data_IF_051573463289
#
_entry.id   IF_051573463289
#
_cell.length_a   1.000
_cell.length_b   1.000
_cell.length_c   1.000
_cell.angle_alpha   90.00
_cell.angle_beta   90.00
_cell.angle_gamma   90.00
#
_symmetry.space_group_name_H-M   'P 1'
#
loop_
_entity.id
_entity.type
_entity.pdbx_description
1 polymer ?
#
# COMPACT_ATOMS: atom_id res chain seq x y z
N UNK A 1 15.44 9.55 5.14
CA UNK A 1 15.43 8.85 5.05
C UNK A 1 13.73 8.38 5.05
N UNK A 2 13.63 7.33 4.48
CA UNK A 2 11.58 7.00 4.46
C UNK A 2 11.66 6.13 5.62
N UNK A 3 9.88 6.18 5.80
CA UNK A 3 9.55 5.35 6.90
C UNK A 3 8.33 4.22 5.99
N UNK A 4 8.52 2.95 6.56
CA UNK A 4 7.97 2.08 5.71
C UNK A 4 7.60 1.49 7.44
N UNK A 5 5.83 1.39 7.25
CA UNK A 5 4.98 1.52 8.65
C UNK A 5 4.24 0.55 8.51
N UNK A 6 4.12 -1.10 8.49
CA UNK A 6 2.76 -1.70 8.37
C UNK A 6 1.68 -1.89 9.62
N UNK A 7 0.52 -2.05 9.56
CA UNK A 7 -0.32 -1.76 10.80
C UNK A 7 -1.15 -2.89 10.49
N UNK A 8 -1.44 -3.48 11.78
CA UNK A 8 -1.90 -4.37 11.86
C UNK A 8 -1.41 -5.75 11.25
N UNK A 9 -1.90 -6.77 11.18
CA UNK A 9 -1.57 -8.37 11.04
C UNK A 9 -1.11 -8.31 9.13
N UNK A 10 -2.19 -7.92 8.37
CA UNK A 10 -2.04 -7.44 6.77
C UNK A 10 -0.88 -6.20 6.95
N UNK A 11 -1.00 -4.86 6.93
CA UNK A 11 0.06 -4.44 6.83
C UNK A 11 1.54 -4.65 7.17
N UNK A 12 1.49 -5.55 8.53
CA UNK A 12 2.99 -5.61 8.98
C UNK A 12 3.40 -6.84 7.72
N UNK A 13 2.28 -7.95 6.91
CA UNK A 13 3.21 -8.73 6.33
C UNK A 13 3.49 -7.86 5.17
N UNK A 14 2.60 -6.84 4.78
CA UNK A 14 3.21 -6.22 3.48
C UNK A 14 4.68 -5.85 3.56
N UNK A 15 4.56 -4.78 4.74
CA UNK A 15 5.42 -4.00 5.37
C UNK A 15 7.24 -5.12 5.41
N UNK A 16 7.21 -6.35 6.01
CA UNK A 16 7.72 -7.57 5.76
C UNK A 16 8.14 -8.32 4.48
N UNK A 17 7.08 -7.93 4.21
CA UNK A 17 7.51 -8.49 2.02
C UNK A 17 8.46 -7.41 1.77
N UNK A 18 8.17 -6.20 1.74
CA UNK A 18 9.04 -5.01 0.77
C UNK A 18 10.68 -5.53 1.31
N UNK A 19 10.79 -5.67 2.42
CA UNK A 19 12.18 -5.92 3.44
C UNK A 19 12.55 -7.26 2.67
N UNK A 20 11.73 -8.24 2.70
CA UNK A 20 12.04 -9.43 1.87
C UNK A 20 12.30 -9.56 0.33
N UNK A 21 11.48 -8.48 -0.25
CA UNK A 21 11.59 -8.65 -2.08
C UNK A 21 12.47 -7.66 -2.62
N UNK A 22 12.95 -6.59 -1.61
CA UNK A 22 13.68 -5.22 -2.02
C UNK A 22 15.22 -6.13 -1.81
N UNK A 23 16.10 -5.57 -2.34
CA UNK A 23 17.98 -5.45 -2.36
C UNK A 23 17.82 -4.80 -0.99
N UNK A 24 19.42 -4.72 -0.75
CA UNK A 24 19.89 -4.26 0.14
C UNK A 24 19.64 -2.52 0.21
N UNK A 25 19.53 -1.68 -0.59
CA UNK A 25 19.09 -0.51 -1.21
C UNK A 25 17.76 0.23 -0.41
N UNK A 26 16.75 -0.78 -0.45
CA UNK A 26 15.73 -0.34 0.86
C UNK A 26 15.48 -0.47 1.81
N UNK A 27 16.75 -1.53 2.61
CA UNK A 27 17.16 -1.32 3.53
C UNK A 27 18.00 -0.22 4.20
N UNK A 28 18.41 0.36 3.27
CA UNK A 28 19.68 1.45 3.28
C UNK A 28 18.42 2.55 3.23
N UNK A 29 17.69 3.06 2.38
CA UNK A 29 16.62 4.33 2.73
C UNK A 29 15.25 4.20 3.51
N UNK A 30 15.20 3.43 3.66
CA UNK A 30 14.00 2.58 4.94
C UNK A 30 14.22 2.31 5.95
N UNK A 31 13.51 2.53 7.08
CA UNK A 31 13.15 2.14 8.45
C UNK A 31 12.08 1.70 8.47
N UNK A 32 11.83 -0.12 8.76
CA UNK A 32 10.78 -0.60 9.17
C UNK A 32 10.11 -0.40 10.19
N UNK A 33 9.29 -0.28 10.49
CA UNK A 33 8.00 0.16 11.74
C UNK A 33 7.01 -0.97 11.60
N UNK A 34 6.81 -2.27 12.32
CA UNK A 34 5.53 -3.08 12.44
C UNK A 34 4.81 -2.54 13.84
N UNK A 35 3.43 -1.52 13.77
CA UNK A 35 2.43 -1.52 14.42
C UNK A 35 1.34 -2.68 14.65
N UNK A 36 1.28 -3.48 15.95
CA UNK A 36 0.34 -4.05 16.03
C UNK A 36 -0.38 -4.33 17.51
N UNK A 37 -1.74 -4.48 18.01
CA UNK A 37 -2.36 -5.01 19.37
C UNK A 37 -2.33 -6.47 19.29
N UNK A 38 -1.46 -7.12 18.70
CA UNK A 38 -1.24 -8.40 19.39
C UNK A 38 0.10 -8.73 18.90
N UNK A 39 0.49 -9.36 20.40
CA UNK A 39 2.18 -10.45 19.57
C UNK A 39 2.12 -11.13 18.91
N UNK A 40 1.01 -12.15 18.74
CA UNK A 40 1.67 -13.32 18.08
C UNK A 40 1.70 -12.84 16.60
N UNK A 41 1.29 -11.86 15.84
CA UNK A 41 1.13 -11.39 14.67
C UNK A 41 2.46 -10.92 14.35
N UNK A 42 2.78 -9.98 15.14
CA UNK A 42 4.47 -9.58 15.35
C UNK A 42 5.70 -10.46 15.08
N UNK A 43 5.23 -11.73 16.20
CA UNK A 43 6.19 -13.13 15.96
C UNK A 43 6.56 -13.52 14.54
N UNK A 44 5.59 -13.18 13.76
CA UNK A 44 5.71 -13.92 12.49
C UNK A 44 6.64 -13.63 11.11
N UNK A 45 6.65 -12.10 11.77
CA UNK A 45 7.95 -11.23 10.84
C UNK A 45 9.55 -11.71 11.03
N UNK A 46 9.50 -12.16 9.25
CA UNK A 46 10.64 -12.17 9.67
C UNK A 46 11.77 -11.04 8.78
N UNK A 47 11.54 -10.25 8.44
CA UNK A 47 12.69 -9.09 7.94
C UNK A 47 12.81 -7.52 8.87
N UNK A 48 11.24 -7.58 9.92
CA UNK A 48 11.39 -6.29 10.48
C UNK A 48 11.72 -7.10 11.75
N UNK A 49 12.80 -6.51 12.26
CA UNK A 49 13.76 -6.92 13.73
C UNK A 49 12.83 -6.18 14.60
N UNK A 50 12.95 -6.98 15.86
CA UNK A 50 12.19 -6.83 17.14
C UNK A 50 12.74 -5.29 17.58
N UNK A 51 13.50 -4.60 17.31
CA UNK A 51 13.60 -3.84 18.02
C UNK A 51 13.00 -2.19 16.96
N UNK A 52 12.16 -2.92 15.76
CA UNK A 52 11.26 -1.91 15.21
C UNK A 52 9.75 -1.92 15.65
N UNK A 53 9.56 -3.23 16.43
CA UNK A 53 7.76 -3.71 16.34
C UNK A 53 7.65 -1.90 17.58
N UNK A 54 6.07 -2.19 17.69
CA UNK A 54 5.50 -1.22 18.53
C UNK A 54 4.38 -2.00 19.20
N UNK A 55 4.00 -2.42 19.80
CA UNK A 55 2.73 -2.94 20.20
C UNK A 55 1.60 -1.48 21.16
N UNK A 56 0.56 -1.83 20.76
CA UNK A 56 -0.40 -1.24 21.25
C UNK A 56 -1.20 -2.12 22.30
N UNK A 57 -1.17 -1.75 23.79
CA UNK A 57 -1.97 -2.03 24.76
C UNK A 57 -3.69 -1.96 24.48
N UNK A 58 -4.29 -2.16 25.43
CA UNK A 58 -6.04 -1.84 25.36
C UNK A 58 -6.34 -0.44 26.23
N UNK A 59 -5.07 -0.48 26.74
CA UNK A 59 -5.28 1.32 27.60
C UNK A 59 -4.31 2.15 26.80
N UNK A 60 -4.44 1.79 25.42
CA UNK A 60 -3.45 2.93 24.47
C UNK A 60 -1.95 3.06 24.86
N UNK A 61 -1.69 2.02 25.62
CA UNK A 61 0.05 2.48 25.97
C UNK A 61 0.71 1.62 25.11
N UNK A 62 1.73 2.46 24.44
CA UNK A 62 2.79 2.06 23.78
C UNK A 62 3.91 1.41 24.13
N UNK A 63 4.25 0.58 23.33
CA UNK A 63 5.61 -0.49 24.19
C UNK A 63 6.51 -0.57 22.95
N UNK A 64 7.96 -0.60 23.00
CA UNK A 64 8.79 -1.30 21.88
C UNK A 64 8.75 -2.83 22.23
N UNK A 65 9.01 -3.37 21.08
CA UNK A 65 9.60 -4.33 21.13
C UNK A 65 10.27 -5.31 22.29
N UNK A 66 11.27 -4.18 22.50
CA UNK A 66 12.32 -4.43 23.56
C UNK A 66 12.45 -4.32 24.93
N UNK A 67 10.59 -3.55 25.54
CA UNK A 67 10.39 -3.88 26.70
C UNK A 67 10.10 -4.57 27.34
N UNK A 68 10.47 -4.70 28.76
CA UNK A 68 9.94 -5.68 29.42
C UNK A 68 8.55 -6.04 29.55
N UNK A 69 8.06 -7.05 29.14
CA UNK A 69 6.66 -6.79 29.31
C UNK A 69 5.80 -7.29 27.85
N UNK A 70 6.00 -6.94 26.89
CA UNK A 70 5.96 -6.74 25.54
C UNK A 70 5.01 -7.24 25.18
N UNK A 71 5.21 -9.02 25.31
CA UNK A 71 4.78 -9.96 24.98
C UNK A 71 3.66 -10.30 25.72
N UNK A 72 3.04 -10.51 27.24
CA UNK A 72 2.33 -10.19 28.35
C UNK A 72 0.91 -8.91 27.99
N UNK A 73 1.93 -7.81 28.00
CA UNK A 73 0.93 -6.82 27.96
C UNK A 73 -0.04 -6.74 26.07
N UNK A 74 0.38 -7.14 25.22
CA UNK A 74 -0.04 -7.21 24.08
C UNK A 74 -0.79 -8.17 23.62
N UNK A 75 -1.95 -8.53 24.44
CA UNK A 75 -2.23 -10.09 24.20
C UNK A 75 -3.51 -9.99 23.60
N UNK A 76 -4.50 -9.07 23.43
CA UNK A 76 -5.91 -8.92 22.86
C UNK A 76 -5.81 -8.00 21.71
N UNK A 77 -5.77 -8.77 20.42
CA UNK A 77 -6.46 -7.69 19.24
C UNK A 77 -7.81 -7.04 19.02
N UNK A 78 -8.26 -6.23 18.64
CA UNK A 78 -9.28 -5.54 18.49
C UNK A 78 -10.66 -5.62 17.92
N UNK A 79 -10.61 -7.49 17.69
CA UNK A 79 -11.84 -8.54 17.36
C UNK A 79 -12.34 -7.79 16.15
N UNK A 80 -11.85 -6.90 14.93
CA UNK A 80 -12.54 -6.13 13.56
C UNK A 80 -13.48 -5.15 14.29
N UNK A 81 -13.37 -4.56 15.40
CA UNK A 81 -14.06 -3.41 15.65
C UNK A 81 -13.46 -2.22 15.67
N UNK A 82 -13.60 -1.74 14.63
CA UNK A 82 -13.23 -0.71 13.77
C UNK A 82 -13.08 1.11 14.78
N UNK A 83 -14.38 1.17 15.46
CA UNK A 83 -14.87 2.22 16.89
C UNK A 83 -13.67 1.85 17.85
N UNK A 84 -13.49 0.77 18.61
CA UNK A 84 -12.86 0.46 19.64
C UNK A 84 -11.47 0.82 19.29
N UNK A 85 -11.05 0.50 18.51
CA UNK A 85 -9.65 0.61 17.52
C UNK A 85 -9.37 1.74 17.12
N UNK A 86 -10.67 3.06 16.82
CA UNK A 86 -9.84 4.28 16.87
C UNK A 86 -9.45 4.82 18.32
N UNK A 87 -10.32 4.21 19.14
CA UNK A 87 -10.75 4.92 20.44
C UNK A 87 -8.86 4.02 21.09
N UNK A 88 -8.51 3.41 21.20
CA UNK A 88 -7.50 2.55 21.81
C UNK A 88 -6.19 3.75 20.81
N UNK A 89 -6.28 3.53 19.50
CA UNK A 89 -5.27 4.60 18.84
C UNK A 89 -5.11 5.32 18.97
N UNK A 90 -6.55 6.67 19.15
CA UNK A 90 -6.46 7.62 20.00
C UNK A 90 -5.20 8.16 21.04
N UNK A 91 -5.98 6.94 22.21
CA UNK A 91 -5.12 7.50 23.26
C UNK A 91 -3.70 7.01 23.22
N UNK A 92 -3.48 6.52 22.39
CA UNK A 92 -1.94 5.63 21.65
C UNK A 92 -1.01 6.60 20.62
N UNK A 93 -1.60 7.81 20.57
CA UNK A 93 -0.75 8.93 19.93
C UNK A 93 -0.04 9.74 20.19
N UNK A 94 0.20 10.05 21.12
CA UNK A 94 1.51 10.78 21.85
C UNK A 94 2.97 9.82 22.33
N UNK A 95 2.45 8.17 22.79
CA UNK A 95 3.34 7.69 22.84
C UNK A 95 3.77 6.96 20.83
N UNK A 96 2.98 6.55 20.58
CA UNK A 96 3.29 6.43 18.99
C UNK A 96 4.38 7.31 18.06
N UNK A 97 3.92 9.02 18.47
CA UNK A 97 4.68 9.67 18.19
C UNK A 97 6.33 9.63 18.66
N UNK A 98 6.16 9.62 20.17
CA UNK A 98 7.33 9.47 20.90
C UNK A 98 8.53 8.91 20.03
N UNK A 99 8.00 6.95 20.44
CA UNK A 99 8.65 5.98 19.71
C UNK A 99 9.10 6.32 18.40
N UNK A 100 8.14 6.90 17.41
CA UNK A 100 8.79 6.75 16.09
C UNK A 100 9.94 8.23 15.77
N UNK A 101 9.59 9.33 16.41
CA UNK A 101 10.53 10.31 16.27
C UNK A 101 12.07 9.98 17.14
N UNK A 102 12.03 9.39 18.35
CA UNK A 102 13.18 8.92 18.59
C UNK A 102 13.96 7.77 18.50
N UNK A 103 13.42 6.78 17.30
CA UNK A 103 14.32 5.98 16.33
C UNK A 103 14.20 6.86 14.94
N UNK A 104 13.87 7.01 14.75
CA UNK A 104 14.43 8.43 13.87
C UNK A 104 15.74 9.35 14.17
N UNK A 105 15.59 9.60 15.10
CA UNK A 105 16.77 10.43 16.01
C UNK A 105 17.20 11.26 15.17
N UNK A 106 18.38 11.86 14.60
CA UNK A 106 18.57 12.97 14.27
C UNK A 106 18.70 12.94 12.63
N UNK A 107 18.09 11.51 12.05
CA UNK A 107 17.53 11.70 10.68
C UNK A 107 16.01 12.61 10.06
N UNK A 108 16.30 13.15 9.43
CA UNK A 108 15.40 13.64 8.69
C UNK A 108 14.55 12.80 8.26
N UNK A 109 13.39 12.51 8.33
CA UNK A 109 12.09 11.78 7.65
C UNK A 109 11.51 12.37 6.88
N UNK A 110 11.99 12.39 5.45
CA UNK A 110 11.39 13.19 4.22
C UNK A 110 9.90 12.61 3.47
N UNK A 111 9.87 11.40 3.83
CA UNK A 111 8.54 10.78 3.45
C UNK A 111 8.10 9.60 4.43
N UNK A 112 6.53 8.82 4.17
CA UNK A 112 6.28 7.56 4.68
C UNK A 112 5.33 7.01 3.84
N UNK A 113 5.27 5.57 3.90
CA UNK A 113 4.35 4.55 3.24
C UNK A 113 3.66 3.68 4.32
N UNK A 114 2.50 3.91 4.94
CA UNK A 114 1.64 3.09 5.21
C UNK A 114 0.84 1.97 5.04
N UNK A 115 1.07 0.46 5.29
CA UNK A 115 0.67 -0.38 4.75
C UNK A 115 -0.11 -1.21 5.81
N UNK A 116 -1.83 -0.91 5.51
CA UNK A 116 -2.56 -1.63 6.47
C UNK A 116 -3.80 -2.75 6.05
N UNK A 117 -4.16 -3.29 6.26
CA UNK A 117 -5.92 -4.18 5.70
C UNK A 117 -6.84 -3.35 6.33
N UNK A 118 -7.42 -2.88 5.36
CA UNK A 118 -9.13 -1.97 5.28
C UNK A 118 -9.96 -2.79 6.30
N UNK A 119 -9.87 -4.04 6.23
CA UNK A 119 -11.46 -4.91 6.87
C UNK A 119 -11.10 -5.30 8.13
N UNK A 120 -9.87 -4.93 8.73
CA UNK A 120 -9.61 -5.76 10.05
C UNK A 120 -10.22 -4.63 11.34
N UNK A 121 -9.55 -4.84 12.38
CA UNK A 121 -9.04 -3.96 13.50
C UNK A 121 -8.77 -3.48 13.30
N UNK A 122 -7.11 -3.64 13.93
CA UNK A 122 -6.18 -2.57 14.30
C UNK A 122 -5.52 -2.06 13.16
N UNK A 123 -5.42 -2.85 11.74
CA UNK A 123 -5.33 -1.76 10.42
C UNK A 123 -6.18 -0.81 9.66
N UNK A 124 -7.31 -1.27 9.92
CA UNK A 124 -8.42 -0.18 9.42
C UNK A 124 -8.73 0.80 10.44
N UNK A 125 -8.38 0.75 11.91
CA UNK A 125 -8.42 2.03 12.59
C UNK A 125 -7.21 2.75 13.21
N UNK A 126 -6.55 2.07 13.24
CA UNK A 126 -4.43 2.52 13.59
C UNK A 126 -4.15 3.21 12.19
N UNK A 127 -4.16 2.82 11.27
CA UNK A 127 -3.29 3.07 10.15
C UNK A 127 -3.87 5.07 9.52
N UNK A 128 -4.61 5.42 9.65
CA UNK A 128 -5.05 6.63 9.75
C UNK A 128 -5.26 7.68 11.09
N UNK A 129 -4.70 7.12 12.29
CA UNK A 129 -4.32 7.68 13.44
C UNK A 129 -2.66 7.83 13.00
N UNK A 130 -1.93 7.00 13.00
CA UNK A 130 -0.77 6.51 12.78
C UNK A 130 -0.31 7.87 11.73
N UNK A 131 -0.81 7.82 10.35
CA UNK A 131 -0.85 8.81 9.56
C UNK A 131 -1.15 10.08 9.92
N UNK A 132 -1.95 10.89 10.78
CA UNK A 132 -2.25 12.04 11.33
C UNK A 132 -1.49 12.29 12.60
N UNK A 133 -0.33 11.25 12.89
CA UNK A 133 0.46 11.72 14.03
C UNK A 133 1.57 12.09 13.28
N UNK A 134 2.47 11.31 11.73
CA UNK A 134 2.76 11.77 10.92
C UNK A 134 2.87 13.01 9.99
N UNK A 135 1.48 13.29 10.02
CA UNK A 135 1.28 14.41 9.31
C UNK A 135 1.21 15.85 10.64
N UNK A 136 0.60 15.87 11.68
CA UNK A 136 1.53 16.59 12.36
C UNK A 136 2.75 16.94 13.04
N UNK A 137 3.63 16.12 12.21
CA UNK A 137 4.99 16.32 12.57
C UNK A 137 5.44 16.63 10.74
N UNK A 138 4.82 16.91 10.30
CA UNK A 138 5.21 17.43 8.71
C UNK A 138 5.71 16.32 7.68
N UNK A 139 5.46 15.18 8.03
CA UNK A 139 5.98 14.24 7.48
C UNK A 139 4.83 13.75 6.61
N UNK A 140 5.16 13.69 4.92
CA UNK A 140 4.04 13.46 3.70
C UNK A 140 4.10 12.12 3.81
N UNK A 141 3.06 11.54 3.72
CA UNK A 141 2.69 10.07 3.89
C UNK A 141 1.35 9.30 3.10
N UNK A 142 1.86 8.43 2.13
CA UNK A 142 0.68 7.73 1.83
C UNK A 142 0.21 6.58 2.37
N UNK A 143 -0.87 5.83 2.20
CA UNK A 143 -1.94 5.07 2.69
C UNK A 143 -1.58 3.62 1.28
N UNK A 144 -1.14 2.49 1.92
CA UNK A 144 -1.54 0.95 0.72
C UNK A 144 -2.38 0.66 1.32
N UNK A 145 -3.32 0.32 1.26
CA UNK A 145 -4.79 -0.54 1.91
C UNK A 145 -5.19 -1.42 0.91
N UNK A 146 -5.23 -2.43 1.77
CA UNK A 146 -5.82 -3.73 0.99
C UNK A 146 -7.42 -3.93 1.60
N UNK A 147 -8.43 -3.85 0.42
CA UNK A 147 -9.64 -3.83 0.45
C UNK A 147 -9.72 -5.81 0.81
N UNK A 148 -10.52 -6.48 1.69
CA UNK A 148 -11.28 -7.32 2.12
C UNK A 148 -11.69 -8.17 0.70
N UNK A 149 -11.92 -9.28 0.69
CA UNK A 149 -12.16 -9.70 -0.12
C UNK A 149 -13.63 -10.04 0.11
N UNK A 150 -14.50 -10.56 -1.10
CA UNK A 150 -16.32 -10.46 -0.72
C UNK A 150 -16.60 -11.53 0.20
N UNK A 151 -15.69 -13.02 0.49
CA UNK A 151 -15.97 -13.60 1.25
C UNK A 151 -15.64 -13.68 2.87
N UNK A 152 -14.67 -12.65 3.14
CA UNK A 152 -14.42 -11.87 4.33
C UNK A 152 -15.61 -11.78 5.07
N UNK A 153 -17.21 -11.06 4.82
CA UNK A 153 -18.24 -10.41 5.36
C UNK A 153 -18.54 -9.46 5.27
N UNK A 154 -20.09 -9.09 5.54
CA UNK A 154 -19.94 -7.32 5.41
C UNK A 154 -19.69 -6.53 6.71
N UNK A 155 -19.45 -7.34 7.64
CA UNK A 155 -18.35 -6.55 8.57
C UNK A 155 -17.31 -5.78 8.10
N UNK A 156 -16.60 -6.76 7.57
CA UNK A 156 -15.16 -6.64 7.09
C UNK A 156 -15.28 -5.36 5.69
N UNK A 157 -16.19 -4.70 5.06
CA UNK A 157 -16.61 -4.23 4.08
C UNK A 157 -16.96 -3.05 4.49
N UNK A 158 -17.77 -2.96 5.93
CA UNK A 158 -17.86 -2.00 6.67
C UNK A 158 -16.62 -0.96 7.46
N UNK A 159 -15.94 -1.59 7.61
CA UNK A 159 -14.50 -1.17 8.57
C UNK A 159 -13.64 -0.89 7.05
N UNK A 160 -13.66 -1.31 6.40
CA UNK A 160 -12.97 -0.94 5.01
C UNK A 160 -13.84 0.21 4.35
N UNK A 161 -14.68 0.41 4.51
CA UNK A 161 -15.45 1.90 3.99
C UNK A 161 -15.04 2.74 5.05
N UNK A 162 -15.12 2.67 6.45
CA UNK A 162 -14.87 3.85 7.23
C UNK A 162 -13.58 3.63 7.24
N UNK A 163 -12.52 2.77 7.03
CA UNK A 163 -11.00 3.18 7.47
C UNK A 163 -10.72 4.10 6.22
N UNK A 164 -11.43 3.69 4.64
CA UNK A 164 -11.07 4.59 3.86
C UNK A 164 -11.21 5.73 3.54
N UNK A 165 -12.58 6.09 4.25
CA UNK A 165 -12.67 7.74 4.53
C UNK A 165 -12.07 8.44 5.50
N UNK A 166 -11.08 7.77 6.57
CA UNK A 166 -10.66 8.42 7.44
C UNK A 166 -8.87 8.65 6.90
N UNK A 167 -8.82 7.26 6.08
CA UNK A 167 -7.28 7.50 5.21
C UNK A 167 -7.43 8.32 4.31
N UNK A 168 -8.48 8.86 3.69
CA UNK A 168 -8.53 9.62 2.93
C UNK A 168 -8.23 11.32 2.78
N UNK A 169 -8.60 11.81 4.35
CA UNK A 169 -8.43 12.79 4.98
C UNK A 169 -6.97 12.79 6.05
N UNK A 170 -6.09 11.92 6.23
CA UNK A 170 -5.93 11.94 7.03
C UNK A 170 -3.78 11.96 6.27
N UNK A 171 -4.26 11.37 4.97
CA UNK A 171 -2.84 10.84 4.16
C UNK A 171 -2.68 11.66 2.58
N UNK A 172 -2.15 12.34 2.65
CA UNK A 172 -1.61 12.47 1.06
C UNK A 172 -1.68 11.97 -0.34
N UNK A 173 -2.31 10.41 -0.30
CA UNK A 173 -2.81 9.48 -1.27
C UNK A 173 -2.51 8.06 -0.79
N UNK A 174 -3.98 7.21 -1.61
CA UNK A 174 -3.96 6.35 -1.02
C UNK A 174 -3.80 4.88 -2.22
N UNK A 175 -3.26 3.94 -2.59
CA UNK A 175 -2.69 2.87 -3.17
C UNK A 175 -3.81 2.05 -2.87
N UNK A 176 -4.33 1.61 -3.54
CA UNK A 176 -5.53 0.28 -3.26
C UNK A 176 -4.85 -1.26 -3.56
N UNK A 177 -5.43 -2.12 -2.93
CA UNK A 177 -4.70 -3.29 -3.46
C UNK A 177 -6.59 -4.23 -3.26
N UNK A 178 -6.43 -5.56 -3.70
CA UNK A 178 -8.07 -6.42 -3.41
C UNK A 178 -7.69 -7.34 -3.17
N UNK A 179 -8.15 -7.92 -1.99
CA UNK A 179 -7.92 -9.43 -1.76
C UNK A 179 -8.78 -10.06 -3.05
N UNK A 180 -9.80 -9.65 -3.22
CA UNK A 180 -10.51 -10.49 -4.37
C UNK A 180 -9.59 -10.66 -5.99
N UNK A 181 -9.32 -10.63 -5.96
CA UNK A 181 -7.93 -10.65 -7.25
C UNK A 181 -7.49 -11.76 -6.49
N UNK A 182 -7.02 -12.40 -5.35
CA UNK A 182 -6.48 -13.38 -5.18
C UNK A 182 -7.16 -14.71 -5.44
N UNK A 183 -6.63 -15.59 -6.44
CA UNK A 183 -7.30 -16.87 -6.81
C UNK A 183 -6.92 -17.76 -5.43
N UNK A 184 -8.21 -17.81 -4.88
CA UNK A 184 -8.54 -18.75 -3.91
C UNK A 184 -8.53 -20.13 -4.06
N UNK A 185 -8.30 -21.19 -5.20
CA UNK A 185 -8.04 -22.31 -5.51
C UNK A 185 -6.80 -22.71 -5.80
N UNK A 186 -6.00 -21.81 -5.47
CA UNK A 186 -4.61 -22.17 -4.68
C UNK A 186 -4.16 -22.82 -3.66
N UNK A 187 -4.91 -22.64 -2.58
CA UNK A 187 -4.24 -22.36 -1.02
C UNK A 187 -4.33 -21.12 -0.80
N UNK A 188 -4.99 -20.75 0.08
CA UNK A 188 -5.10 -19.32 0.89
C UNK A 188 -3.50 -18.68 0.87
N UNK A 189 -2.86 -19.15 1.86
CA UNK A 189 -1.84 -19.02 2.84
C UNK A 189 -0.37 -18.77 1.70
N UNK A 190 -0.29 -19.66 0.59
CA UNK A 190 0.77 -19.31 -0.23
C UNK A 190 0.36 -17.77 -1.74
N UNK A 191 -0.92 -17.86 -1.92
CA UNK A 191 -1.61 -16.70 -2.29
C UNK A 191 -1.00 -15.62 -1.83
N UNK A 192 -1.48 -15.08 -0.79
CA UNK A 192 -1.42 -13.85 0.10
C UNK A 192 -0.05 -13.44 0.10
N UNK A 193 1.07 -14.20 0.33
CA UNK A 193 2.45 -14.18 0.11
C UNK A 193 2.95 -14.21 -1.11
N UNK A 194 1.97 -14.74 -2.37
CA UNK A 194 2.46 -13.84 -3.40
C UNK A 194 1.72 -12.34 -4.23
N UNK A 195 0.63 -12.15 -3.29
CA UNK A 195 0.10 -10.77 -3.89
C UNK A 195 0.94 -10.16 -2.78
N UNK A 196 1.26 -10.20 -1.73
CA UNK A 196 1.80 -9.47 -0.56
C UNK A 196 3.28 -8.66 -1.25
N UNK A 197 3.95 -9.92 -1.92
CA UNK A 197 5.17 -9.93 -2.77
C UNK A 197 5.21 -8.92 -3.66
N UNK A 198 3.80 -8.96 -4.35
CA UNK A 198 3.46 -8.49 -6.00
C UNK A 198 3.53 -6.37 -5.61
N UNK A 199 2.75 -6.56 -4.52
CA UNK A 199 2.33 -4.97 -3.71
C UNK A 199 3.43 -4.52 -3.07
N UNK A 200 4.43 -5.29 -2.72
CA UNK A 200 5.40 -5.05 -1.95
C UNK A 200 6.80 -4.64 -2.89
N UNK A 201 6.56 -5.21 -4.10
CA UNK A 201 7.11 -5.62 -5.30
C UNK A 201 7.14 -3.76 -6.47
N UNK A 202 5.81 -3.50 -6.38
CA UNK A 202 5.18 -2.08 -6.83
C UNK A 202 6.00 -0.63 -5.96
N UNK A 203 5.89 -1.23 -5.11
CA UNK A 203 5.84 0.06 -3.94
C UNK A 203 7.60 0.03 -3.98
N UNK A 204 8.09 -0.95 -4.22
CA UNK A 204 9.83 -0.86 -4.00
C UNK A 204 10.70 0.01 -5.01
N UNK A 205 9.84 -0.48 -6.55
CA UNK A 205 10.23 0.16 -7.60
C UNK A 205 9.53 1.70 -7.33
N UNK A 206 9.15 2.35 -6.77
CA UNK A 206 8.90 3.75 -6.54
C UNK A 206 9.75 4.61 -5.27
N UNK A 207 9.37 3.51 -4.58
CA UNK A 207 11.13 4.23 -3.19
C UNK A 207 11.93 4.12 -3.78
N UNK A 208 13.00 3.24 -4.48
CA UNK A 208 13.99 3.17 -5.58
C UNK A 208 14.40 4.45 -7.10
N UNK A 209 12.94 4.74 -7.74
CA UNK A 209 13.13 5.12 -8.68
C UNK A 209 13.67 6.59 -8.52
N UNK A 210 13.67 7.43 -7.40
CA UNK A 210 14.19 8.32 -7.14
C UNK A 210 15.46 8.62 -6.99
N UNK A 211 16.22 7.51 -6.48
CA UNK A 211 17.54 7.17 -5.83
C UNK A 211 18.21 6.49 -7.15
N UNK A 212 17.64 6.23 -8.50
CA UNK A 212 18.30 6.06 -9.25
C UNK A 212 20.24 6.73 -9.21
N UNK A 213 20.78 6.57 -8.95
CA UNK A 213 21.72 7.24 -9.01
C UNK A 213 23.05 6.67 -10.13
N UNK A 214 22.36 6.16 -11.22
CA UNK A 214 23.01 5.01 -12.10
C UNK A 214 22.88 5.63 -13.50
N UNK A 215 21.70 6.42 -13.87
CA UNK A 215 21.16 7.25 -14.67
C UNK A 215 21.34 8.75 -14.75
N UNK A 216 22.78 8.72 -15.08
CA UNK A 216 23.03 10.73 -15.50
C UNK A 216 22.66 10.49 -16.58
N UNK A 217 21.32 10.40 -17.09
CA UNK A 217 20.46 11.15 -18.35
C UNK A 217 20.18 12.85 -18.08
N UNK A 218 21.34 13.03 -18.96
CA UNK A 218 21.70 14.43 -19.25
C UNK A 218 20.46 14.71 -20.14
N UNK A 219 18.87 14.18 -19.99
CA UNK A 219 17.80 15.07 -19.75
C UNK A 219 17.40 16.03 -19.08
N UNK A 220 17.37 16.68 -19.03
CA UNK A 220 16.55 18.04 -18.25
C UNK A 220 15.28 17.51 -18.23
N UNK A 221 14.44 17.71 -17.16
CA UNK A 221 13.05 17.01 -17.18
C UNK A 221 12.85 15.49 -16.37
N UNK A 222 13.69 14.19 -16.35
CA UNK A 222 13.06 13.35 -16.60
C UNK A 222 13.74 13.15 -14.61
N UNK A 223 13.54 13.76 -13.95
CA UNK A 223 13.70 13.76 -12.41
C UNK A 223 12.18 13.38 -11.51
N UNK A 224 12.23 12.26 -10.97
CA UNK A 224 11.12 11.51 -10.76
C UNK A 224 11.35 11.56 -9.18
N UNK A 225 10.63 12.13 -8.11
CA UNK A 225 10.77 12.22 -6.88
C UNK A 225 9.74 11.54 -5.86
N UNK A 226 9.27 11.46 -4.61
CA UNK A 226 8.55 10.92 -3.79
C UNK A 226 7.44 12.15 -3.98
N UNK A 227 7.38 13.57 -4.27
CA UNK A 227 6.75 14.31 -4.22
C UNK A 227 5.92 14.18 -5.57
N UNK A 228 6.71 14.01 -6.75
CA UNK A 228 5.99 13.34 -8.15
C UNK A 228 4.92 12.56 -7.99
N UNK A 229 5.17 11.26 -6.82
CA UNK A 229 4.84 10.56 -6.51
C UNK A 229 3.35 11.11 -5.87
N UNK A 230 3.33 11.49 -5.06
CA UNK A 230 2.48 11.74 -4.34
C UNK A 230 1.48 13.02 -4.84
N UNK A 231 2.29 14.01 -5.59
CA UNK A 231 1.26 14.44 -6.71
C UNK A 231 0.41 14.35 -7.89
N UNK A 232 0.78 12.78 -8.26
CA UNK A 232 0.15 11.53 -9.18
C UNK A 232 -0.92 11.13 -8.08
N UNK A 233 -1.06 11.00 -7.48
CA UNK A 233 -2.27 10.74 -6.52
C UNK A 233 -3.36 11.72 -6.05
N UNK A 234 -3.20 13.10 -6.42
CA UNK A 234 -4.06 14.06 -6.15
C UNK A 234 -4.77 14.50 -7.55
N UNK A 235 -5.82 14.87 -7.62
CA UNK A 235 -6.59 15.66 -8.76
C UNK A 235 -7.15 16.64 -8.23
N UNK A 236 -6.10 17.90 -8.87
CA UNK A 236 -6.47 19.10 -8.21
C UNK A 236 -6.33 19.49 -6.54
N UNK A 237 -7.04 19.81 -5.73
CA UNK A 237 -7.57 19.43 -4.77
C UNK A 237 -8.30 18.69 -3.99
N UNK A 238 -8.59 17.41 -5.06
CA UNK A 238 -9.12 16.39 -4.55
C UNK A 238 -8.33 15.38 -4.43
N UNK A 239 -8.33 14.29 -3.58
CA UNK A 239 -7.06 13.18 -3.52
C UNK A 239 -8.48 11.82 -4.06
N UNK A 240 -7.28 11.32 -5.38
CA UNK A 240 -7.57 10.34 -5.58
C UNK A 240 -6.96 8.83 -5.14
N UNK A 241 -7.23 8.01 -5.72
CA UNK A 241 -7.26 6.53 -5.04
C UNK A 241 -5.81 5.93 -5.85
N UNK A 242 -4.84 5.31 -5.97
CA UNK A 242 -4.12 4.72 -6.93
C UNK A 242 -4.07 3.61 -7.09
N UNK A 243 -4.17 2.85 -8.37
CA UNK A 243 -4.29 1.38 -8.46
C UNK A 243 -2.98 0.93 -9.12
N UNK A 244 -2.13 -0.01 -8.47
CA UNK A 244 -0.58 -0.16 -9.01
C UNK A 244 -0.75 -1.69 -10.07
N UNK A 245 -0.13 -1.39 -11.12
CA UNK A 245 0.06 -2.70 -12.00
C UNK A 245 1.60 -2.58 -12.22
N UNK A 246 2.03 -3.92 -12.51
CA UNK A 246 3.75 -4.50 -12.79
C UNK A 246 3.82 -5.37 -14.15
N UNK A 247 4.79 -5.11 -14.70
CA UNK A 247 5.09 -5.77 -15.30
C UNK A 247 6.81 -6.27 -15.61
N UNK A 248 7.35 -7.69 -15.70
CA UNK A 248 8.38 -7.91 -16.24
C UNK A 248 8.55 -8.89 -17.04
N UNK A 249 9.58 -8.59 -17.91
CA UNK A 249 10.59 -9.37 -18.88
C UNK A 249 11.63 -9.74 -18.13
N UNK A 250 11.97 -10.92 -18.62
CA UNK A 250 13.14 -11.42 -18.75
C UNK A 250 13.95 -11.47 -19.55
N UNK A 251 15.18 -10.43 -20.04
CA UNK A 251 15.81 -10.78 -20.97
C UNK A 251 16.98 -12.40 -20.94
N UNK A 252 16.95 -13.09 -22.04
CA UNK A 252 17.60 -14.09 -22.29
C UNK A 252 19.14 -13.76 -22.41
N UNK A 253 19.85 -15.29 -22.03
CA UNK A 253 21.40 -14.86 -22.48
C UNK A 253 21.90 -14.59 -23.95
N UNK A 254 21.47 -14.12 -24.30
CA UNK A 254 21.72 -14.41 -26.05
C UNK A 254 20.66 -13.11 -26.28
N UNK A 255 19.91 -12.50 -25.69
CA UNK A 255 19.16 -11.31 -26.46
C UNK A 255 19.70 -9.82 -25.97
N UNK A 256 21.00 -9.73 -25.50
CA UNK A 256 21.82 -8.49 -25.65
C UNK A 256 23.07 -8.83 -26.53
N UNK A 257 22.82 -9.48 -27.54
CA UNK A 257 23.71 -9.48 -28.67
C UNK A 257 23.46 -8.41 -29.88
N UNK A 258 23.74 -7.59 -30.04
CA UNK A 258 22.97 -6.71 -31.42
C UNK A 258 23.22 -7.86 -32.26
N UNK A 259 24.38 -9.00 -32.37
CA UNK A 259 23.55 -9.63 -33.52
C UNK A 259 22.24 -10.72 -34.19
N UNK A 260 21.65 -10.87 -32.87
CA UNK A 260 20.70 -11.60 -32.70
C UNK A 260 19.03 -10.77 -32.45
N UNK A 261 19.36 -9.86 -32.71
CA UNK A 261 17.75 -8.56 -32.52
C UNK A 261 17.67 -8.75 -31.10
N UNK A 262 17.60 -7.57 -29.90
CA UNK A 262 17.11 -7.00 -29.14
C UNK A 262 15.35 -7.26 -29.79
N UNK A 263 15.25 -8.37 -28.65
CA UNK A 263 13.55 -8.50 -28.25
C UNK A 263 12.81 -6.84 -27.98
N UNK A 264 12.28 -6.48 -29.14
CA UNK A 264 11.81 -4.94 -29.37
C UNK A 264 11.20 -4.62 -28.43
N UNK A 265 11.56 -3.69 -27.61
CA UNK A 265 10.78 -3.47 -26.75
C UNK A 265 9.79 -2.27 -26.27
N UNK A 266 8.55 -2.54 -26.58
CA UNK A 266 7.44 -2.23 -27.26
C UNK A 266 7.02 -1.25 -26.08
N UNK A 267 6.64 -0.10 -25.90
CA UNK A 267 6.74 0.40 -24.57
C UNK A 267 4.97 0.00 -24.51
N UNK A 268 4.11 0.32 -25.35
CA UNK A 268 3.00 -0.15 -25.32
C UNK A 268 2.35 -1.23 -24.99
N UNK A 269 3.13 -2.27 -25.59
CA UNK A 269 3.25 -3.70 -24.57
C UNK A 269 3.43 -3.68 -23.45
N UNK A 270 4.29 -2.98 -23.01
CA UNK A 270 5.10 -3.30 -21.46
C UNK A 270 3.88 -2.55 -20.53
N UNK A 271 3.24 -1.20 -21.64
CA UNK A 271 2.04 -0.82 -20.21
C UNK A 271 0.75 -1.57 -20.61
N UNK A 272 0.20 -2.00 -21.53
CA UNK A 272 -0.89 -2.69 -21.68
C UNK A 272 -0.99 -4.00 -20.54
N UNK A 273 0.49 -4.83 -20.35
CA UNK A 273 0.61 -5.76 -19.73
C UNK A 273 0.69 -5.63 -18.34
N UNK A 274 1.08 -4.27 -17.91
CA UNK A 274 1.22 -3.97 -16.59
C UNK A 274 -0.61 -3.62 -16.45
N UNK A 275 -1.37 -3.27 -16.92
CA UNK A 275 -2.48 -2.54 -17.24
C UNK A 275 -3.61 -3.97 -17.04
N UNK A 276 -3.41 -5.27 -17.41
CA UNK A 276 -3.82 -6.48 -16.88
C UNK A 276 -3.54 -6.99 -15.74
N UNK A 277 -2.69 -6.08 -14.98
CA UNK A 277 -2.42 -6.89 -13.32
C UNK A 277 -2.13 -6.04 -12.68
N UNK A 278 -3.39 -5.01 -12.50
CA UNK A 278 -3.96 -3.72 -11.46
C UNK A 278 -4.04 -4.67 -10.42
N UNK A 279 -3.56 -3.80 -9.07
CA UNK A 279 -3.92 -4.57 -7.99
C UNK A 279 -5.42 -4.07 -7.52
N UNK A 280 -6.22 -3.26 -7.86
CA UNK A 280 -7.87 -3.76 -7.97
C UNK A 280 -8.66 -3.82 -9.34
N UNK A 281 -9.37 -4.98 -9.42
CA UNK A 281 -9.80 -5.66 -10.13
C UNK A 281 -10.76 -4.27 -10.84
N UNK A 282 -10.53 -3.19 -12.42
CA UNK A 282 -10.85 -2.30 -12.86
C UNK A 282 -11.76 -2.57 -14.09
N UNK A 283 -13.01 -2.74 -14.15
CA UNK A 283 -13.43 -2.95 -15.29
C UNK A 283 -14.40 -2.10 -15.51
N UNK A 284 -13.92 -2.04 -16.87
CA UNK A 284 -14.44 -0.95 -17.79
C UNK A 284 -14.04 1.03 -17.63
N UNK A 285 -12.91 0.74 -16.50
CA UNK A 285 -12.75 2.27 -16.33
C UNK A 285 -11.46 2.96 -17.16
N UNK A 286 -10.78 2.06 -17.93
CA UNK A 286 -9.48 1.87 -18.67
C UNK A 286 -9.26 3.63 -19.64
N UNK A 287 -11.15 4.64 -19.29
CA UNK A 287 -10.68 5.23 -20.10
C UNK A 287 -11.17 6.89 -19.49
N UNK A 288 -10.71 6.59 -17.99
CA UNK A 288 -10.65 7.80 -17.06
C UNK A 288 -9.37 7.52 -16.31
N UNK A 289 -8.59 7.86 -17.23
CA UNK A 289 -6.87 7.25 -16.38
C UNK A 289 -7.10 8.78 -15.91
N UNK A 290 -6.86 9.04 -15.10
CA UNK A 290 -6.95 11.12 -14.60
C UNK A 290 -5.24 11.16 -14.73
N UNK A 291 -4.39 10.54 -13.86
CA UNK A 291 -2.99 11.07 -13.51
C UNK A 291 -2.19 9.39 -13.78
N UNK A 292 -1.06 9.80 -14.04
CA UNK A 292 0.17 8.46 -13.66
C UNK A 292 1.18 8.63 -13.30
N UNK A 293 2.04 7.65 -12.46
CA UNK A 293 2.93 7.60 -12.18
C UNK A 293 3.70 6.39 -12.63
N UNK A 294 4.80 6.21 -13.37
CA UNK A 294 5.53 5.49 -13.98
C UNK A 294 7.14 5.00 -13.37
N UNK A 295 7.49 3.87 -13.12
CA UNK A 295 8.91 3.58 -12.63
C UNK A 295 9.46 2.46 -13.82
N UNK A 296 10.19 2.72 -14.66
CA UNK A 296 10.95 1.80 -15.87
C UNK A 296 11.91 1.19 -14.74
N UNK A 297 12.51 0.13 -14.79
CA UNK A 297 13.42 -0.81 -14.29
C UNK A 297 13.99 -1.49 -15.57
N UNK A 298 15.56 -1.21 -15.80
CA UNK A 298 16.21 -1.91 -17.08
C UNK A 298 17.26 -2.21 -16.46
N UNK A 299 17.92 -3.45 -16.85
CA UNK A 299 19.45 -3.67 -16.97
C UNK A 299 20.05 -2.25 -18.11
N UNK A 300 21.31 -2.39 -17.62
CA UNK A 300 22.24 -1.12 -17.88
C UNK A 300 22.40 -1.34 -19.40
N UNK A 301 22.72 -2.78 -19.95
CA UNK A 301 22.71 -2.68 -21.46
C UNK A 301 21.87 -2.43 -22.27
N UNK A 302 20.61 -2.08 -21.44
CA UNK A 302 19.47 -1.40 -22.43
C UNK A 302 19.58 -0.02 -22.24
N UNK A 303 20.15 0.61 -21.65
CA UNK A 303 20.17 2.83 -21.29
C UNK A 303 20.13 3.18 -22.84
N UNK A 304 20.52 3.09 -23.80
CA UNK A 304 21.44 3.10 -25.16
C UNK A 304 19.83 3.64 -26.61
N UNK A 305 19.41 1.94 -25.85
CA UNK A 305 18.33 1.51 -26.87
C UNK A 305 16.98 1.71 -25.88
N UNK A 306 16.86 1.91 -24.22
CA UNK A 306 15.06 1.78 -24.31
C UNK A 306 14.59 3.00 -24.68
N UNK A 307 13.48 2.72 -25.38
CA UNK A 307 12.30 4.06 -25.69
C UNK A 307 11.76 5.08 -24.98
N UNK A 308 12.63 5.87 -24.46
CA UNK A 308 11.81 6.49 -23.15
C UNK A 308 11.04 7.40 -23.47
N UNK A 309 10.83 8.12 -24.57
CA UNK A 309 10.42 9.17 -25.17
C UNK A 309 9.07 8.24 -25.79
N UNK A 310 9.24 7.61 -26.50
CA UNK A 310 7.96 6.91 -27.28
C UNK A 310 7.06 6.19 -25.84
N UNK A 311 7.84 6.14 -24.56
CA UNK A 311 6.92 5.70 -23.35
C UNK A 311 6.48 6.80 -22.19
N UNK A 312 7.27 8.00 -22.55
CA UNK A 312 6.63 9.24 -22.16
C UNK A 312 5.29 9.84 -22.49
N UNK A 313 5.49 9.88 -24.19
CA UNK A 313 4.48 10.26 -25.13
C UNK A 313 2.89 9.48 -24.89
N UNK A 314 3.39 7.99 -24.67
CA UNK A 314 2.38 7.21 -25.11
C UNK A 314 1.49 7.37 -23.32
N UNK A 315 2.18 7.21 -22.28
CA UNK A 315 1.71 7.68 -21.00
C UNK A 315 0.66 8.92 -20.63
N UNK A 316 1.67 9.76 -21.37
CA UNK A 316 1.22 11.22 -21.31
C UNK A 316 -0.81 10.96 -21.87
N UNK A 317 -0.39 10.11 -23.43
CA UNK A 317 -1.59 10.44 -23.84
C UNK A 317 -3.02 9.44 -23.38
N UNK A 318 -2.41 8.67 -22.53
CA UNK A 318 -3.33 8.06 -21.98
C UNK A 318 -4.03 8.78 -20.64
N UNK A 319 -3.46 9.83 -19.90
CA UNK A 319 -4.54 10.59 -19.01
C UNK A 319 -5.21 11.65 -19.47
N UNK A 320 -5.99 11.39 -19.26
CA UNK A 320 -6.97 12.74 -19.11
C UNK A 320 -6.52 14.01 -19.03
N UNK A 321 -5.74 14.63 -17.74
CA UNK A 321 -4.71 15.50 -17.85
C UNK A 321 -3.81 15.96 -18.35
N UNK A 322 -3.57 15.00 -19.07
CA UNK A 322 -2.08 14.75 -19.90
C UNK A 322 -0.95 14.70 -19.11
N UNK A 323 -1.21 14.31 -17.84
CA UNK A 323 0.09 14.22 -17.09
C UNK A 323 0.42 13.08 -16.57
N UNK A 324 1.71 12.69 -16.80
CA UNK A 324 2.25 11.43 -16.64
C UNK A 324 3.69 11.79 -15.87
N UNK A 325 4.07 11.04 -14.72
CA UNK A 325 5.17 11.34 -14.08
C UNK A 325 6.39 9.99 -14.22
N UNK A 326 7.46 10.27 -15.14
CA UNK A 326 8.15 8.54 -15.46
C UNK A 326 9.41 8.45 -14.36
N UNK A 327 9.47 7.91 -14.32
CA UNK A 327 11.15 7.17 -13.16
C UNK A 327 11.96 6.55 -14.27
N UNK A 328 13.16 6.61 -13.56
CA UNK A 328 13.86 5.49 -14.20
C UNK A 328 14.56 4.53 -13.16
N UNK A 329 15.02 3.39 -13.06
CA UNK A 329 16.27 2.79 -12.13
C UNK A 329 16.51 1.78 -12.92
N UNK A 330 17.95 1.50 -12.47
CA UNK A 330 18.40 0.31 -13.02
C UNK A 330 19.05 -0.89 -11.97
N UNK A 331 19.00 -1.65 -12.42
CA UNK A 331 18.94 -3.48 -11.91
C UNK A 331 19.93 -4.32 -12.45
N UNK A 332 20.91 -4.52 -11.87
CA UNK A 332 21.82 -5.82 -12.35
C UNK A 332 21.35 -7.04 -12.91
N UNK A 333 19.62 -7.13 -12.73
CA UNK A 333 19.32 -8.32 -13.11
C UNK A 333 19.11 -8.44 -14.55
N UNK A 334 18.76 -9.18 -15.23
CA UNK A 334 18.92 -8.83 -17.30
C UNK A 334 17.40 -8.77 -17.05
N UNK A 335 16.69 -7.86 -17.12
CA UNK A 335 15.26 -7.63 -17.34
C UNK A 335 15.04 -6.37 -17.40
N UNK A 336 13.72 -6.54 -18.00
CA UNK A 336 13.13 -4.88 -18.36
C UNK A 336 12.12 -4.99 -17.30
N UNK A 337 11.15 -3.86 -17.11
CA UNK A 337 10.04 -3.76 -15.74
C UNK A 337 9.88 -2.54 -15.77
N UNK A 338 8.00 -2.65 -16.40
CA UNK A 338 7.46 -1.40 -15.68
C UNK A 338 6.43 -1.34 -14.73
N UNK A 339 6.63 -0.47 -14.16
CA UNK A 339 5.69 0.02 -12.64
C UNK A 339 4.20 0.97 -12.76
N UNK A 340 3.61 0.61 -12.69
CA UNK A 340 2.28 1.73 -12.67
C UNK A 340 1.86 2.19 -11.80
N UNK A 341 1.49 3.41 -11.63
CA UNK A 341 0.40 4.21 -10.55
C UNK A 341 -0.62 4.37 -11.14
N UNK A 342 -1.76 4.05 -11.27
CA UNK A 342 -2.84 4.77 -11.89
C UNK A 342 -4.05 5.76 -11.18
N UNK A 343 -4.12 7.00 -11.10
CA UNK A 343 -5.05 7.17 -10.07
C UNK A 343 -6.54 7.83 -10.68
N UNK A 344 -7.25 7.36 -10.04
CA UNK A 344 -9.09 7.33 -9.80
C UNK A 344 -9.32 8.19 -9.08
N UNK A 345 -10.57 8.86 -9.27
CA UNK A 345 -11.80 9.38 -8.71
C UNK A 345 -12.02 8.00 -7.54
N UNK A 346 -12.66 8.34 -6.63
CA UNK A 346 -13.22 7.11 -5.41
C UNK A 346 -14.34 6.03 -6.65
N UNK A 347 -15.23 7.30 -7.14
CA UNK A 347 -16.21 6.85 -7.81
C UNK A 347 -16.25 6.32 -8.93
N UNK A 348 -14.74 6.35 -9.70
CA UNK A 348 -14.62 5.41 -10.78
C UNK A 348 -14.17 3.65 -10.63
N UNK A 349 -14.08 3.83 -9.45
CA UNK A 349 -13.61 2.48 -8.56
C UNK A 349 -14.91 1.39 -8.41
N UNK A 350 -15.50 0.93 -9.79
CA UNK A 350 -16.12 -0.18 -9.20
C UNK A 350 -16.42 -0.86 -8.61
N UNK A 351 -15.29 -1.64 -7.48
CA UNK A 351 -15.25 -2.45 -6.19
C UNK A 351 -15.42 -1.61 -5.30
N UNK A 352 -15.12 0.05 -5.35
CA UNK A 352 -15.70 0.96 -4.00
C UNK A 352 -17.03 0.73 -3.56
N UNK A 353 -18.13 0.77 -4.76
CA UNK A 353 -19.25 0.81 -4.91
C UNK A 353 -19.96 -0.91 -3.98
N UNK A 354 -18.95 -1.55 -4.89
CA UNK A 354 -19.50 -2.99 -3.73
C UNK A 354 -19.17 -3.00 -2.13
N UNK A 355 -18.19 -2.69 -2.41
CA UNK A 355 -17.61 -2.26 -0.44
C UNK A 355 -18.86 -1.44 0.34
N UNK A 356 -19.32 -0.32 -0.38
CA UNK A 356 -20.24 0.71 0.32
C UNK A 356 -21.49 -0.36 0.09
N UNK A 357 -21.95 -1.09 -0.51
CA UNK A 357 -23.02 -1.41 -0.74
C UNK A 357 -23.08 -2.38 0.08
N UNK A 358 -22.01 -2.93 0.67
CA UNK A 358 -21.94 -4.19 1.33
C UNK A 358 -22.55 -3.61 2.96
N UNK A 359 -21.54 -2.67 3.25
CA UNK A 359 -21.57 -2.07 4.20
C UNK A 359 -23.34 -1.90 4.68
N UNK A 360 -23.64 -0.66 3.77
CA UNK A 360 -25.09 -0.71 3.61
C UNK A 360 -26.34 -2.01 4.20
N UNK A 361 -25.77 -3.43 3.66
CA UNK A 361 -26.57 -4.47 3.72
C UNK A 361 -26.06 -4.28 5.55
N UNK A 362 -24.61 -4.94 5.66
CA UNK A 362 -24.56 -4.94 7.33
C UNK A 362 -25.18 -4.13 8.07
N UNK A 363 -25.58 -2.61 8.15
CA UNK A 363 -26.02 -1.65 8.67
C UNK A 363 -27.59 -2.20 8.81
N UNK A 364 -28.48 -2.18 7.21
CA UNK A 364 -29.45 -2.91 7.66
C UNK A 364 -30.05 -3.89 8.05
N UNK A 365 -28.80 -5.09 8.38
CA UNK A 365 -28.99 -6.26 8.81
C UNK A 365 -29.19 -6.16 10.31
N UNK A 366 -28.10 -5.10 10.97
CA UNK A 366 -27.97 -5.01 12.52
C UNK A 366 -29.03 -4.20 12.65
N UNK A 367 -29.99 -3.21 12.11
CA UNK A 367 -31.62 -2.51 12.03
C UNK A 367 -32.23 -3.39 12.49
N UNK A 368 -32.47 -4.80 11.84
CA UNK A 368 -33.57 -5.27 11.55
C UNK A 368 -33.44 -6.20 13.05
N UNK A 369 -32.27 -7.15 13.00
CA UNK A 369 -31.96 -7.82 14.26
C UNK A 369 -31.96 -6.96 15.72
N UNK A 370 -32.04 -5.75 15.99
CA UNK A 370 -32.55 -4.40 17.16
C UNK A 370 -34.00 -4.71 17.06
N UNK A 371 -34.63 -4.22 16.08
CA UNK A 371 -35.74 -4.15 16.12
C UNK A 371 -36.91 -5.48 16.58
N UNK A 372 -36.31 -6.51 15.88
CA UNK A 372 -37.34 -7.38 16.13
C UNK A 372 -36.77 -8.15 17.83
N UNK A 373 -35.88 -7.53 18.23
CA UNK A 373 -35.28 -7.43 20.30
C UNK A 373 -36.51 -6.97 20.58
N UNK A 374 -36.19 -5.74 20.13
CA UNK A 374 -37.15 -4.76 20.61
C UNK A 374 -38.61 -4.90 20.75
N UNK A 375 -39.28 -5.34 19.41
CA UNK A 375 -40.85 -6.33 18.96
C UNK A 375 -40.68 -7.47 20.05
N UNK A 376 -39.89 -8.07 19.91
CA UNK A 376 -40.54 -9.67 20.90
C UNK A 376 -40.09 -10.15 21.85
N UNK A 377 -40.29 -9.21 22.94
CA UNK A 377 -40.52 -9.11 24.16
C UNK A 377 -40.13 -10.06 25.41
N UNK A 378 -39.60 -11.57 24.70
CA UNK A 378 -38.88 -12.09 25.50
C UNK A 378 -37.49 -12.43 25.44
N UNK A 379 -36.69 -11.64 26.89
CA UNK A 379 -35.39 -12.20 26.72
C UNK A 379 -34.80 -13.38 27.33
N UNK A 380 -34.08 -14.45 26.97
CA UNK A 380 -33.85 -15.06 27.39
C UNK A 380 -32.69 -15.52 28.59
N UNK A 381 -32.51 -14.48 28.96
CA UNK A 381 -31.96 -13.88 30.22
C UNK A 381 -32.56 -12.84 31.02
N UNK A 382 -33.46 -12.42 30.58
CA UNK A 382 -34.14 -11.34 31.81
C UNK A 382 -34.83 -12.24 33.04
N UNK A 383 -33.92 -12.72 34.22
CA UNK A 383 -34.75 -13.46 35.42
C UNK A 383 -34.18 -12.55 36.18
#
# INVERSE_FOLDING_TARGET
MYLAIGVGQCGCSLADALFSSAGREIRTLCMPVAINTTFADLMRLKKIPREFWLGIGKDGKVLSGRDKGFGSEITGGIGANFIEGLEIFNEAKDGIREKLMRRAGKEEIAFSMIFYGLGGGTGSSGAPVVAEVLKEAGIPTIGVGVLPADSEGNRRAENAYNSLKYSLNSMDGVILADNNIIDRKKGLTGMYNLFNRYIAGCMSDFILGPFAEGVKMKQEGLTFDYRDFISSLSIGKEKGIGVVGRYTQSLGFFSLDEKFGLTKIEPKEFVKNALNQLSVGVEESIGKIYKLACVSTIHPSLREVYPYQELQDYLSDLTEMNEAHLGFNETKRRMARVTLSITYLPEDISRLWSVKDRKKRYEGEKERIIKKREEGGERLFDE
#
